data_IF_381225255638
#
_entry.id   IF_381225255638
#
_cell.length_a   1.000
_cell.length_b   1.000
_cell.length_c   1.000
_cell.angle_alpha   90.00
_cell.angle_beta   90.00
_cell.angle_gamma   90.00
#
_symmetry.space_group_name_H-M   'P 1'
#
loop_
_entity.id
_entity.type
_entity.pdbx_description
1 polymer ?
#
# COMPACT_ATOMS: atom_id res chain seq x y z
N UNK A 1 4.46 -41.95 4.88
CA UNK A 1 5.87 -41.62 5.09
C UNK A 1 5.59 -40.31 6.18
N UNK A 2 6.12 -40.47 7.62
CA UNK A 2 6.59 -39.73 7.82
C UNK A 2 7.28 -38.65 7.81
N UNK A 3 7.64 -37.47 7.54
CA UNK A 3 8.08 -36.23 7.24
C UNK A 3 9.39 -36.24 8.67
N UNK A 4 10.63 -36.18 7.61
CA UNK A 4 11.41 -36.16 8.65
C UNK A 4 11.96 -34.56 9.09
N UNK A 5 11.37 -33.96 9.89
CA UNK A 5 11.31 -32.59 10.58
C UNK A 5 12.99 -32.64 10.59
N UNK A 6 14.22 -32.00 10.29
CA UNK A 6 15.37 -31.31 10.89
C UNK A 6 15.35 -30.24 10.99
N UNK A 7 16.04 -30.02 12.54
CA UNK A 7 15.87 -29.27 13.39
C UNK A 7 17.40 -28.58 13.66
N UNK A 8 17.19 -26.97 13.17
CA UNK A 8 18.53 -26.24 13.30
C UNK A 8 18.27 -25.40 14.06
N UNK A 9 18.98 -25.27 14.97
CA UNK A 9 19.33 -24.38 16.34
C UNK A 9 19.62 -22.85 15.29
N UNK A 10 20.57 -22.95 14.57
CA UNK A 10 21.35 -21.80 14.25
C UNK A 10 21.82 -21.56 12.69
N UNK A 11 21.45 -21.00 11.49
CA UNK A 11 21.96 -21.27 10.85
C UNK A 11 22.92 -19.79 10.35
N UNK A 12 24.16 -20.02 10.64
CA UNK A 12 25.39 -18.67 10.10
C UNK A 12 25.48 -18.64 8.59
N UNK A 13 24.85 -17.75 8.20
CA UNK A 13 25.43 -17.59 6.25
C UNK A 13 26.64 -16.43 5.98
N UNK A 14 27.76 -17.48 6.14
CA UNK A 14 28.65 -16.08 5.94
C UNK A 14 29.31 -15.93 4.51
N UNK A 15 29.59 -15.17 3.84
CA UNK A 15 30.08 -14.80 2.40
C UNK A 15 31.13 -14.52 2.23
N UNK A 16 32.31 -14.72 2.42
CA UNK A 16 33.72 -14.66 2.00
C UNK A 16 34.04 -12.94 0.67
N UNK A 17 33.47 -14.00 0.16
CA UNK A 17 33.12 -12.94 -1.55
C UNK A 17 31.63 -12.98 -2.14
N UNK A 18 30.75 -12.42 -2.14
CA UNK A 18 29.39 -12.00 -2.65
C UNK A 18 28.53 -12.60 -1.18
N UNK A 19 27.46 -12.06 -1.65
CA UNK A 19 26.15 -11.93 -0.77
C UNK A 19 25.80 -13.34 -0.72
N UNK A 20 25.88 -13.57 0.60
CA UNK A 20 25.10 -15.55 0.56
C UNK A 20 23.03 -15.36 0.69
N UNK A 21 23.00 -16.22 -0.12
CA UNK A 21 21.81 -16.17 -0.35
C UNK A 21 20.81 -17.83 -0.16
N UNK A 22 19.90 -17.61 0.47
CA UNK A 22 19.05 -18.89 0.66
C UNK A 22 17.94 -18.96 -0.57
N UNK A 23 18.12 -19.77 -1.32
CA UNK A 23 17.02 -20.28 -2.74
C UNK A 23 16.35 -21.50 -2.11
N UNK A 24 15.00 -21.80 -2.75
CA UNK A 24 14.22 -22.39 -2.93
C UNK A 24 13.82 -22.83 -3.97
N UNK A 25 13.69 -23.96 -4.72
CA UNK A 25 12.87 -24.16 -5.68
C UNK A 25 11.30 -24.17 -5.83
N UNK A 26 10.69 -23.69 -4.66
CA UNK A 26 9.28 -23.86 -4.27
C UNK A 26 9.47 -22.70 -3.48
N UNK A 27 8.25 -22.44 -2.80
CA UNK A 27 7.82 -21.55 -1.51
C UNK A 27 8.92 -21.92 -0.45
N UNK A 28 9.43 -20.93 0.36
CA UNK A 28 10.18 -20.65 1.53
C UNK A 28 9.02 -20.24 2.47
N UNK A 29 9.07 -20.94 3.01
CA UNK A 29 8.07 -20.95 4.40
C UNK A 29 8.73 -20.50 6.21
N UNK A 30 8.66 -19.58 6.44
CA UNK A 30 8.71 -18.99 7.47
C UNK A 30 7.82 -19.36 8.64
N UNK A 31 7.95 -20.18 9.37
CA UNK A 31 6.64 -19.89 10.40
C UNK A 31 7.53 -19.38 12.00
N UNK A 32 6.81 -18.16 12.35
CA UNK A 32 7.11 -17.97 13.70
C UNK A 32 6.34 -18.06 14.89
N UNK A 33 6.44 -19.16 15.23
CA UNK A 33 5.98 -19.39 16.63
C UNK A 33 5.46 -18.05 17.55
N UNK A 34 4.18 -18.66 18.23
CA UNK A 34 3.25 -17.40 19.14
C UNK A 34 4.39 -16.84 19.75
N UNK A 35 4.59 -15.81 20.68
CA UNK A 35 5.51 -15.09 21.24
C UNK A 35 6.98 -14.80 20.81
N UNK A 36 7.00 -14.95 19.30
CA UNK A 36 8.55 -14.70 18.88
C UNK A 36 8.45 -14.20 17.51
N UNK A 37 9.76 -13.13 17.53
CA UNK A 37 9.83 -12.50 16.48
C UNK A 37 10.76 -12.56 15.76
N UNK A 38 10.67 -11.91 14.70
CA UNK A 38 11.84 -12.34 13.11
C UNK A 38 11.79 -11.24 13.16
N UNK A 39 13.43 -11.00 13.37
CA UNK A 39 14.40 -9.38 13.14
C UNK A 39 15.24 -9.79 11.96
N UNK A 40 15.10 -8.66 10.94
CA UNK A 40 16.43 -8.85 9.91
C UNK A 40 16.94 -7.34 10.25
N UNK A 41 18.13 -7.46 10.44
CA UNK A 41 18.84 -6.04 10.92
C UNK A 41 19.85 -6.09 9.94
N UNK A 42 20.07 -4.08 9.94
CA UNK A 42 21.00 -4.18 9.04
C UNK A 42 20.85 -4.03 7.23
N UNK A 43 20.10 -4.33 7.14
CA UNK A 43 19.68 -4.43 5.31
C UNK A 43 18.66 -3.50 4.96
N UNK A 44 18.17 -3.89 3.27
CA UNK A 44 17.49 -3.35 2.73
C UNK A 44 16.65 -4.55 2.54
N UNK A 45 15.53 -4.81 3.12
CA UNK A 45 14.26 -5.58 2.83
C UNK A 45 13.25 -5.38 1.63
N UNK A 46 14.21 -5.86 0.64
CA UNK A 46 13.85 -5.71 -0.98
C UNK A 46 12.42 -6.79 -0.63
N UNK A 47 11.25 -6.79 -1.04
CA UNK A 47 10.12 -8.05 -1.31
C UNK A 47 9.93 -7.67 -2.61
N UNK A 48 9.80 -8.24 -3.39
CA UNK A 48 9.67 -8.25 -5.03
C UNK A 48 8.37 -9.34 -4.67
N UNK A 49 7.05 -8.66 -4.01
CA UNK A 49 5.97 -9.23 -3.65
C UNK A 49 4.76 -9.18 -5.11
N UNK A 50 5.18 -10.24 -6.04
CA UNK A 50 3.34 -10.40 -6.60
C UNK A 50 2.86 -10.56 -5.63
N UNK A 51 1.82 -9.42 -5.17
CA UNK A 51 0.27 -9.49 -4.97
C UNK A 51 -0.66 -10.65 -6.41
N UNK A 52 -0.26 -11.65 -5.35
CA UNK A 52 -1.72 -12.49 -5.92
C UNK A 52 -3.09 -11.90 -5.68
N UNK A 53 -4.02 -12.28 -7.03
CA UNK A 53 -5.53 -11.89 -6.65
C UNK A 53 -5.86 -10.57 -5.93
N UNK A 54 -5.33 -9.84 -5.59
CA UNK A 54 -5.85 -8.92 -4.73
C UNK A 54 -5.77 -9.25 -3.50
N UNK A 55 -6.27 -10.10 -2.62
CA UNK A 55 -6.80 -10.65 -1.47
C UNK A 55 -5.69 -10.93 -0.22
N UNK A 56 -4.78 -11.01 -0.67
CA UNK A 56 -3.84 -10.33 0.99
C UNK A 56 -2.89 -9.15 1.06
N UNK A 57 -3.82 -7.90 1.57
CA UNK A 57 -3.29 -7.01 1.30
C UNK A 57 -2.72 -6.42 2.95
N UNK A 58 -2.18 -7.20 3.93
CA UNK A 58 -1.94 -7.09 4.81
C UNK A 58 -0.90 -6.19 5.37
N UNK A 59 -0.16 -5.74 4.37
CA UNK A 59 0.80 -5.20 4.43
C UNK A 59 0.93 -3.89 3.91
N UNK A 60 -0.42 -3.28 3.32
CA UNK A 60 -0.50 -1.95 2.45
C UNK A 60 -1.19 -1.08 3.82
N UNK A 61 -0.90 0.04 3.63
CA UNK A 61 -1.34 1.13 4.70
C UNK A 61 -3.28 1.63 4.34
N UNK A 62 -4.20 1.23 5.10
CA UNK A 62 -5.42 1.50 4.60
C UNK A 62 -5.78 2.92 5.36
N UNK A 63 -6.60 3.48 4.43
CA UNK A 63 -7.27 5.14 4.61
C UNK A 63 -8.75 4.28 4.45
N UNK A 64 -9.51 4.71 4.96
CA UNK A 64 -11.03 5.01 5.43
C UNK A 64 -11.08 6.17 4.86
N UNK A 65 -12.22 5.98 3.44
CA UNK A 65 -12.81 7.42 3.17
C UNK A 65 -14.40 7.59 3.38
N UNK A 66 -14.64 8.95 3.81
CA UNK A 66 -16.20 9.28 3.93
C UNK A 66 -16.00 10.56 3.39
N UNK A 67 -17.22 11.03 3.38
CA UNK A 67 -17.30 12.31 2.99
C UNK A 67 -18.21 13.73 3.79
N UNK A 68 -17.76 14.75 3.59
CA UNK A 68 -18.60 15.89 3.80
C UNK A 68 -19.76 16.32 3.34
N UNK A 69 -20.68 15.98 3.53
CA UNK A 69 -21.82 16.18 2.16
C UNK A 69 -21.06 16.07 1.03
N UNK A 70 -21.62 17.19 -0.06
CA UNK A 70 -21.00 16.86 -1.41
C UNK A 70 -19.45 17.98 -1.44
N UNK A 71 -18.98 18.64 -0.12
CA UNK A 71 -17.99 19.58 -0.24
C UNK A 71 -16.55 18.79 -0.18
N UNK A 72 -16.70 17.86 0.78
CA UNK A 72 -15.40 17.22 0.92
C UNK A 72 -15.42 15.44 1.21
N UNK A 73 -14.06 15.07 1.21
CA UNK A 73 -13.78 13.40 1.76
C UNK A 73 -12.94 14.19 2.88
N UNK A 74 -13.15 13.15 3.48
CA UNK A 74 -12.31 13.05 5.08
C UNK A 74 -12.02 11.72 4.82
N UNK A 75 -10.95 11.59 5.95
CA UNK A 75 -10.22 10.21 6.19
C UNK A 75 -10.17 10.21 7.30
N UNK A 76 -10.04 8.48 7.63
CA UNK A 76 -9.25 7.61 8.50
C UNK A 76 -8.40 6.77 8.56
N UNK A 77 -6.98 7.05 9.05
CA UNK A 77 -5.82 6.67 8.62
C UNK A 77 -4.58 6.95 8.95
N UNK A 78 -3.78 6.46 9.02
CA UNK A 78 -2.27 6.99 9.33
C UNK A 78 -2.28 8.43 9.16
N UNK A 79 -1.98 9.16 10.20
CA UNK A 79 -1.91 10.44 10.62
C UNK A 79 -3.29 11.52 10.22
N UNK A 80 -4.04 10.84 9.82
CA UNK A 80 -4.92 11.56 9.71
C UNK A 80 -6.31 11.26 10.43
N UNK A 81 -7.28 12.01 10.68
CA UNK A 81 -8.65 11.58 11.47
C UNK A 81 -10.10 12.24 10.88
N UNK A 82 -10.56 11.63 10.96
CA UNK A 82 -12.24 11.51 10.29
C UNK A 82 -13.15 12.77 10.36
N UNK A 83 -11.95 14.11 10.84
CA UNK A 83 -13.02 15.45 11.15
C UNK A 83 -11.77 16.23 10.59
N UNK A 84 -11.05 16.35 9.36
CA UNK A 84 -10.82 17.62 8.13
C UNK A 84 -10.98 17.16 7.03
N UNK A 85 -11.40 17.75 6.23
CA UNK A 85 -12.11 18.25 5.13
C UNK A 85 -10.75 18.28 4.33
N UNK A 86 -11.15 17.38 3.43
CA UNK A 86 -10.04 17.23 2.27
C UNK A 86 -8.07 17.16 2.49
N UNK A 87 -7.98 16.76 3.55
CA UNK A 87 -6.51 16.76 4.03
C UNK A 87 -5.58 16.02 3.15
N UNK A 88 -4.46 17.09 3.20
CA UNK A 88 -3.34 16.44 2.44
C UNK A 88 -2.87 14.86 3.01
N UNK A 89 -3.16 14.06 2.48
CA UNK A 89 -2.12 12.71 2.07
C UNK A 89 -0.64 12.69 2.17
N UNK A 90 0.19 12.21 3.02
CA UNK A 90 1.44 11.88 2.85
C UNK A 90 1.59 10.37 2.47
N UNK A 91 1.95 10.23 1.05
CA UNK A 91 2.30 8.46 0.70
C UNK A 91 3.68 8.23 0.14
N UNK A 92 4.46 7.27 0.28
CA UNK A 92 5.63 7.31 0.04
C UNK A 92 5.77 6.36 -0.77
N UNK A 93 6.91 7.08 -2.02
CA UNK A 93 7.78 6.17 -2.90
C UNK A 93 7.24 4.34 -2.50
N UNK A 94 6.94 3.63 -3.69
CA UNK A 94 7.50 1.91 -3.76
C UNK A 94 6.67 1.14 -2.28
N UNK A 95 5.13 2.58 -1.82
CA UNK A 95 4.28 1.61 -0.87
C UNK A 95 2.83 1.61 -1.34
N UNK A 96 1.99 0.83 -0.88
CA UNK A 96 1.10 0.44 -1.39
C UNK A 96 0.19 0.78 -0.38
N UNK A 97 -1.01 1.75 -0.94
CA UNK A 97 -2.25 2.17 -0.02
C UNK A 97 -3.51 1.44 -0.41
N UNK A 98 -4.63 1.32 0.01
CA UNK A 98 -5.64 1.15 0.10
C UNK A 98 -6.44 2.52 0.35
N UNK A 99 -7.53 2.71 -0.38
CA UNK A 99 -8.78 3.57 -0.20
C UNK A 99 -10.14 2.74 -0.39
N UNK A 100 -10.29 2.86 1.13
CA UNK A 100 -11.41 2.35 1.05
C UNK A 100 -12.80 3.15 1.10
N UNK A 101 -13.32 3.24 0.21
CA UNK A 101 -14.27 4.08 -0.13
C UNK A 101 -15.71 3.94 0.25
N UNK A 102 -16.32 4.18 1.31
CA UNK A 102 -17.75 3.79 1.99
C UNK A 102 -18.94 4.58 1.17
N UNK A 103 -18.21 5.94 0.59
CA UNK A 103 -19.24 6.78 0.22
C UNK A 103 -19.80 6.23 -1.57
N UNK A 104 -19.39 5.09 -1.92
CA UNK A 104 -19.79 4.20 -3.20
C UNK A 104 -19.72 5.09 -4.67
N UNK A 105 -21.14 5.03 -5.25
CA UNK A 105 -21.58 5.59 -5.95
C UNK A 105 -21.39 7.17 -6.39
N UNK A 106 -22.27 7.43 -4.80
CA UNK A 106 -22.33 9.26 -4.60
C UNK A 106 -21.28 10.13 -4.88
N UNK A 107 -19.88 9.41 -4.42
CA UNK A 107 -18.71 10.20 -4.15
C UNK A 107 -17.25 9.12 -4.97
N UNK A 108 -17.39 8.77 -6.30
CA UNK A 108 -16.51 8.13 -6.91
C UNK A 108 -14.82 8.65 -6.90
N UNK A 109 -13.81 8.14 -6.00
CA UNK A 109 -12.56 8.45 -5.48
C UNK A 109 -11.89 7.99 -6.60
N UNK A 110 -11.00 9.20 -7.47
CA UNK A 110 -10.60 9.30 -8.21
C UNK A 110 -8.74 9.88 -7.75
N UNK A 111 -7.82 9.10 -8.61
CA UNK A 111 -6.31 9.81 -8.25
C UNK A 111 -6.70 10.68 -9.59
N UNK A 112 -5.79 12.00 -9.46
CA UNK A 112 -5.22 12.31 -10.90
C UNK A 112 -3.74 12.86 -10.72
N UNK A 113 -3.60 14.06 -11.92
CA UNK A 113 -2.18 14.21 -11.64
C UNK A 113 -2.67 15.91 -11.60
N UNK A 114 -3.59 16.69 -11.50
CA UNK A 114 -4.17 17.87 -10.67
C UNK A 114 -5.76 18.10 -10.99
N UNK A 115 -6.72 18.89 -10.28
CA UNK A 115 -7.98 19.15 -10.35
C UNK A 115 -8.43 19.40 -11.49
N UNK A 116 -9.42 18.42 -11.70
CA UNK A 116 -10.13 18.45 -13.19
C UNK A 116 -9.05 17.70 -13.89
N UNK A 117 -8.31 17.57 -13.85
CA UNK A 117 -7.15 16.53 -14.85
C UNK A 117 -7.50 15.27 -15.51
N UNK A 118 -6.83 14.73 -15.80
CA UNK A 118 -6.46 13.26 -16.27
C UNK A 118 -6.42 12.90 -15.00
N UNK A 119 -7.30 11.29 -15.18
CA UNK A 119 -6.69 10.43 -14.07
C UNK A 119 -4.89 9.74 -13.89
N UNK A 120 -4.67 9.18 -12.94
CA UNK A 120 -2.94 9.10 -12.84
C UNK A 120 -3.47 7.46 -13.81
N UNK A 121 -2.04 7.34 -13.98
CA UNK A 121 -2.37 6.07 -15.23
C UNK A 121 -2.85 4.78 -14.44
N UNK A 122 -3.50 3.89 -15.21
CA UNK A 122 -4.28 2.60 -14.45
C UNK A 122 -2.87 1.39 -14.40
N UNK A 123 -2.13 1.58 -14.62
CA UNK A 123 -0.61 0.65 -14.12
C UNK A 123 -0.68 0.62 -12.69
N UNK A 124 -0.83 1.67 -11.91
CA UNK A 124 -0.63 1.64 -10.18
C UNK A 124 -1.98 1.89 -9.81
N UNK A 125 -2.50 1.57 -10.39
CA UNK A 125 -4.15 1.87 -9.83
C UNK A 125 -4.96 0.54 -10.19
N UNK A 126 -5.52 0.00 -8.65
CA UNK A 126 -6.14 -1.09 -9.16
C UNK A 126 -7.44 -1.31 -8.23
N UNK A 127 -8.28 -1.68 -8.99
CA UNK A 127 -9.87 -1.95 -7.59
C UNK A 127 -10.91 -0.85 -8.13
N UNK A 128 -11.63 -0.68 -7.48
CA UNK A 128 -12.70 0.62 -7.71
C UNK A 128 -12.95 1.73 -6.64
N UNK A 129 -13.19 2.74 -7.84
CA UNK A 129 -13.40 4.09 -7.12
C UNK A 129 -14.56 4.47 -6.27
N UNK A 130 -15.72 3.17 -6.66
CA UNK A 130 -16.64 4.14 -6.00
C UNK A 130 -16.62 1.96 -4.52
N UNK A 131 -15.43 1.80 -3.87
CA UNK A 131 -15.44 1.06 -3.19
C UNK A 131 -13.77 0.74 -2.68
N UNK A 132 -13.36 -0.17 -2.53
CA UNK A 132 -11.78 -0.47 -2.46
C UNK A 132 -10.83 -0.06 -3.50
N UNK A 133 -9.92 1.02 -3.46
CA UNK A 133 -9.52 1.36 -4.70
C UNK A 133 -7.84 1.05 -4.06
N UNK A 134 -6.84 0.39 -4.86
CA UNK A 134 -5.27 -0.05 -4.11
C UNK A 134 -4.60 0.80 -5.24
N UNK A 135 -3.66 1.48 -4.75
CA UNK A 135 -2.38 2.48 -5.09
C UNK A 135 -1.32 2.07 -4.78
N UNK A 136 -0.26 1.44 -5.77
CA UNK A 136 1.16 0.87 -5.94
C UNK A 136 1.77 2.46 -5.98
N UNK A 137 2.17 2.94 -5.50
CA UNK A 137 2.69 4.28 -5.34
C UNK A 137 4.22 3.78 -6.39
N UNK A 138 4.68 4.55 -7.22
CA UNK A 138 6.13 3.83 -8.15
C UNK A 138 6.87 4.77 -7.63
N UNK A 139 8.30 4.58 -7.82
CA UNK A 139 9.31 5.77 -7.74
C UNK A 139 9.64 6.57 -8.38
N UNK A 140 9.17 6.39 -9.69
CA UNK A 140 8.87 7.88 -10.19
C UNK A 140 7.64 8.63 -10.63
N UNK A 141 7.10 8.18 -9.29
CA UNK A 141 5.62 8.61 -8.97
C UNK A 141 5.90 10.57 -8.93
N UNK A 142 4.92 11.47 -9.50
CA UNK A 142 5.30 12.73 -9.28
C UNK A 142 4.97 13.26 -8.06
N UNK A 143 5.75 14.60 -7.77
CA UNK A 143 6.51 14.77 -6.30
C UNK A 143 4.59 15.01 -5.72
N UNK A 144 3.44 15.38 -6.60
CA UNK A 144 2.42 15.49 -6.20
C UNK A 144 1.16 15.36 -7.07
N UNK A 145 0.19 14.65 -6.67
CA UNK A 145 -1.40 13.97 -7.42
C UNK A 145 -2.23 15.10 -6.49
N UNK A 146 -3.46 14.75 -6.87
CA UNK A 146 -4.71 14.96 -6.28
C UNK A 146 -5.75 14.09 -6.35
N UNK A 147 -6.07 13.43 -5.10
CA UNK A 147 -7.34 12.54 -5.07
C UNK A 147 -8.49 13.49 -5.32
N UNK A 148 -9.87 13.27 -6.18
CA UNK A 148 -10.97 13.90 -6.62
C UNK A 148 -11.97 13.11 -6.67
N UNK A 149 -13.28 13.82 -6.11
CA UNK A 149 -14.36 13.23 -6.49
C UNK A 149 -14.86 13.20 -8.22
N UNK A 150 -14.99 12.07 -8.67
CA UNK A 150 -16.03 13.21 -10.42
C UNK A 150 -16.62 13.16 -10.58
N UNK A 151 -17.72 13.42 -9.46
CA UNK A 151 -19.03 14.22 -9.26
C UNK A 151 -18.65 15.25 -9.09
N UNK A 152 -18.48 15.88 -8.05
CA UNK A 152 -18.08 17.05 -7.38
C UNK A 152 -16.74 17.72 -7.25
N UNK A 153 -16.79 18.76 -8.43
CA UNK A 153 -15.62 18.77 -7.87
C UNK A 153 -14.25 19.83 -7.10
N UNK A 154 -15.29 20.16 -5.98
CA UNK A 154 -15.19 20.89 -4.79
C UNK A 154 -14.22 19.33 -3.85
N UNK A 155 -14.69 18.46 -3.87
CA UNK A 155 -14.22 17.36 -3.32
C UNK A 155 -12.96 17.27 -3.59
N UNK A 156 -11.73 17.95 -3.63
CA UNK A 156 -10.06 17.76 -3.61
C UNK A 156 -9.37 17.88 -2.73
N UNK A 157 -8.08 17.10 -2.57
CA UNK A 157 -7.21 17.02 -2.28
C UNK A 157 -6.10 17.02 -2.24
N UNK A 158 -5.01 16.78 -2.18
CA UNK A 158 -3.38 17.10 -2.13
C UNK A 158 -2.72 15.43 -1.67
N UNK A 159 -2.52 14.74 -2.83
CA UNK A 159 -1.51 13.57 -2.19
C UNK A 159 0.22 13.75 -2.68
N UNK A 160 1.01 14.44 -1.11
CA UNK A 160 2.44 14.54 -1.61
C UNK A 160 2.85 13.05 -1.15
N UNK A 161 3.73 13.14 -2.51
CA UNK A 161 4.30 11.47 -2.31
C UNK A 161 5.96 12.12 -2.14
N UNK A 162 6.69 11.22 -1.08
CA UNK A 162 7.86 11.20 -0.48
C UNK A 162 8.44 10.11 -0.65
N UNK A 163 9.98 9.85 -0.55
CA UNK A 163 10.95 9.64 -0.91
C UNK A 163 10.83 8.55 0.45
#
# INVERSE_FOLDING_TARGET
>A
MAEKSFGVKDINMVGATGDPTLESPGNLKITIGTGKTCSIEGGVVTTNRTVGDGTDQSFATKYYVTASGTSAYRFAGPGVVNTTNNPTLFLQRGQTYLFENSTGANHPFAIRYSSGGVAYGSTFLSGSQQGTQIFNVPFDAPASLVYQCTMHSGMVGTLTIVS
#
